data_IF_165328984071
#
_entry.id   IF_165328984071
#
_cell.length_a   1.000
_cell.length_b   1.000
_cell.length_c   1.000
_cell.angle_alpha   90.00
_cell.angle_beta   90.00
_cell.angle_gamma   90.00
#
_symmetry.space_group_name_H-M   'P 1'
#
loop_
_entity.id
_entity.type
_entity.pdbx_description
1 polymer ?
#
# COMPACT_ATOMS: atom_id res chain seq x y z
N UNK A 1 9.52 6.00 -33.51
CA UNK A 1 8.24 5.89 -32.62
C UNK A 1 6.79 5.96 -33.88
N UNK A 2 7.07 6.43 -34.81
CA UNK A 2 6.46 6.57 -36.29
C UNK A 2 5.56 4.97 -36.66
N UNK A 3 5.91 4.11 -35.65
CA UNK A 3 5.24 3.01 -36.14
C UNK A 3 4.02 1.86 -34.87
N UNK A 4 3.78 3.35 -34.07
CA UNK A 4 2.93 2.57 -32.87
C UNK A 4 1.50 2.15 -33.53
N UNK A 5 0.72 1.75 -33.54
CA UNK A 5 -0.83 2.05 -33.39
C UNK A 5 -1.68 2.09 -32.18
N UNK A 6 -2.38 2.34 -32.59
CA UNK A 6 -3.77 2.46 -31.12
C UNK A 6 -3.82 1.06 -30.72
N UNK A 7 -3.89 0.28 -29.98
CA UNK A 7 -4.29 -1.02 -29.53
C UNK A 7 -3.04 -1.90 -29.68
N UNK A 8 -1.55 -1.16 -29.69
CA UNK A 8 -0.70 -2.70 -29.88
C UNK A 8 -0.11 -2.99 -28.31
N UNK A 9 -0.04 -3.57 -27.98
CA UNK A 9 0.60 -4.16 -26.78
C UNK A 9 1.71 -3.73 -26.38
N UNK A 10 2.82 -4.20 -27.61
CA UNK A 10 4.15 -3.23 -27.16
C UNK A 10 4.33 -2.36 -27.78
N UNK A 11 4.75 -1.11 -27.12
CA UNK A 11 4.78 0.06 -27.54
C UNK A 11 6.47 0.30 -27.59
N UNK A 12 7.00 0.70 -28.86
CA UNK A 12 8.23 1.06 -29.06
C UNK A 12 8.70 2.32 -28.01
N UNK A 13 9.64 1.93 -27.55
CA UNK A 13 10.18 3.35 -26.62
C UNK A 13 11.61 2.97 -27.32
N UNK A 14 12.97 4.52 -26.47
CA UNK A 14 13.65 4.78 -27.02
C UNK A 14 14.34 5.13 -25.98
N UNK A 15 15.46 5.27 -25.20
CA UNK A 15 16.22 5.88 -24.20
C UNK A 15 16.54 7.37 -24.84
N UNK A 16 16.11 8.45 -23.81
CA UNK A 16 15.81 9.68 -24.07
C UNK A 16 17.09 10.12 -23.22
N UNK A 17 17.63 9.31 -21.82
CA UNK A 17 18.35 9.69 -20.99
C UNK A 17 18.80 8.49 -20.45
N UNK A 18 19.81 8.47 -19.67
CA UNK A 18 20.54 7.79 -18.78
C UNK A 18 20.91 8.43 -16.97
N UNK A 19 20.61 8.18 -15.98
CA UNK A 19 20.72 8.83 -14.77
C UNK A 19 21.34 7.65 -13.85
N UNK A 20 22.52 7.91 -12.57
CA UNK A 20 22.31 6.61 -11.78
C UNK A 20 21.34 6.99 -10.43
N UNK A 21 20.98 6.06 -9.51
CA UNK A 21 20.71 6.00 -9.43
C UNK A 21 20.44 7.27 -7.90
N UNK A 22 21.75 8.12 -7.57
CA UNK A 22 22.28 8.88 -6.86
C UNK A 22 21.45 10.19 -7.51
N UNK A 23 21.44 10.59 -8.69
CA UNK A 23 20.97 11.41 -9.03
C UNK A 23 19.15 11.58 -9.35
N UNK A 24 18.84 10.94 -8.73
CA UNK A 24 17.32 10.38 -8.31
C UNK A 24 16.99 10.68 -6.72
N UNK A 25 17.56 10.78 -5.95
CA UNK A 25 17.76 10.56 -4.52
C UNK A 25 16.91 12.60 -4.32
N UNK A 26 16.22 12.29 -3.41
CA UNK A 26 15.17 13.60 -3.09
C UNK A 26 14.25 13.96 -4.49
N UNK A 27 13.98 13.66 -5.35
CA UNK A 27 13.09 13.75 -5.72
C UNK A 27 11.75 13.69 -5.53
N UNK A 28 10.63 14.47 -5.60
CA UNK A 28 9.27 14.00 -5.07
C UNK A 28 8.33 13.78 -5.77
N UNK A 29 7.56 12.92 -5.89
CA UNK A 29 6.65 12.05 -6.70
C UNK A 29 5.32 12.42 -5.92
N UNK A 30 4.09 11.80 -6.44
CA UNK A 30 2.52 12.34 -5.92
C UNK A 30 2.35 10.94 -5.21
N UNK A 31 1.62 11.06 -4.19
CA UNK A 31 0.80 9.79 -3.51
C UNK A 31 0.11 8.66 -4.77
N UNK A 32 0.55 7.78 -4.25
CA UNK A 32 -0.48 6.78 -5.51
C UNK A 32 -1.84 6.79 -5.42
N UNK A 33 -1.87 6.49 -3.95
CA UNK A 33 -3.41 6.77 -3.42
C UNK A 33 -3.15 8.04 -2.15
N UNK A 34 -4.26 9.01 -3.11
CA UNK A 34 -3.96 10.29 -1.96
C UNK A 34 -5.24 10.74 -0.67
N UNK A 35 -5.47 9.05 0.00
CA UNK A 35 -6.77 9.30 0.79
C UNK A 35 -6.18 9.65 2.23
N UNK A 36 -5.01 9.31 2.47
CA UNK A 36 -4.56 9.49 3.73
C UNK A 36 -3.49 10.12 3.46
N UNK A 37 -2.91 11.05 4.73
CA UNK A 37 -1.46 12.07 4.86
C UNK A 37 -0.78 11.19 5.63
N UNK A 38 0.47 11.23 5.32
CA UNK A 38 1.32 10.92 6.52
C UNK A 38 1.25 11.91 7.60
N UNK A 39 1.36 11.30 8.79
CA UNK A 39 1.30 11.83 10.34
C UNK A 39 2.83 11.40 10.99
N UNK A 40 3.26 12.12 11.95
CA UNK A 40 4.08 12.10 12.76
C UNK A 40 3.69 12.55 14.15
N UNK A 41 4.23 11.62 15.01
CA UNK A 41 3.89 11.77 16.88
C UNK A 41 5.52 12.43 17.29
N UNK A 42 5.21 13.41 17.97
CA UNK A 42 6.04 13.93 18.95
C UNK A 42 6.31 13.03 20.16
N UNK A 43 7.51 13.51 20.90
CA UNK A 43 7.51 12.66 22.36
C UNK A 43 6.64 12.69 23.58
N UNK A 44 5.68 13.73 23.23
CA UNK A 44 4.40 14.13 24.47
C UNK A 44 3.04 13.34 23.64
N UNK A 45 3.06 12.51 22.26
CA UNK A 45 2.26 12.18 22.06
C UNK A 45 1.35 12.67 20.94
N UNK A 46 1.36 13.89 20.47
CA UNK A 46 0.78 14.77 19.59
C UNK A 46 1.25 14.68 18.41
N UNK A 47 0.04 14.58 17.41
CA UNK A 47 0.49 14.05 16.00
C UNK A 47 0.37 15.29 14.91
N UNK A 48 0.93 15.25 14.28
CA UNK A 48 1.02 16.29 12.40
C UNK A 48 1.27 15.39 11.78
N UNK A 49 0.63 16.51 10.29
CA UNK A 49 0.96 16.48 9.34
C UNK A 49 2.19 16.27 8.49
N UNK A 50 2.67 15.70 8.29
CA UNK A 50 4.25 15.06 7.82
C UNK A 50 4.11 14.87 6.55
N UNK A 51 3.69 14.90 5.34
CA UNK A 51 3.18 15.23 4.15
C UNK A 51 4.41 15.56 3.10
N UNK A 52 4.74 16.84 3.75
CA UNK A 52 6.38 17.52 2.84
C UNK A 52 7.65 17.15 3.30
N UNK A 53 7.74 15.89 4.46
CA UNK A 53 9.20 14.98 4.41
C UNK A 53 8.68 13.69 3.32
N UNK A 54 7.67 13.26 3.20
CA UNK A 54 7.27 11.76 2.56
C UNK A 54 7.46 12.49 0.96
N UNK A 55 6.90 11.04 0.37
CA UNK A 55 6.75 11.26 -1.34
C UNK A 55 7.79 11.49 -1.85
N UNK A 56 9.38 11.09 -1.36
CA UNK A 56 10.74 11.26 -2.08
C UNK A 56 11.07 10.39 -2.73
N UNK A 57 12.08 10.37 -3.35
CA UNK A 57 13.00 8.59 -3.82
C UNK A 57 14.67 9.18 -2.67
N UNK A 58 14.76 7.61 -1.94
CA UNK A 58 15.51 7.48 -0.92
C UNK A 58 16.45 6.62 -1.33
N UNK A 59 17.80 6.70 -0.68
CA UNK A 59 18.72 5.60 -1.23
C UNK A 59 17.91 3.89 -0.28
N UNK A 60 18.13 3.27 -0.92
CA UNK A 60 18.20 1.50 -0.74
C UNK A 60 19.11 0.66 -1.29
N UNK A 61 19.96 0.08 -0.29
CA UNK A 61 21.38 -0.71 -0.44
C UNK A 61 20.30 -2.54 -0.44
N UNK A 62 19.22 -2.28 -0.07
CA UNK A 62 18.43 -3.87 -0.75
C UNK A 62 18.13 -4.18 -2.01
N UNK A 63 18.00 -2.71 -2.67
CA UNK A 63 17.35 -2.97 -3.77
C UNK A 63 17.98 -3.54 -4.85
N UNK A 64 17.59 -4.55 -5.30
CA UNK A 64 18.52 -5.81 -6.52
C UNK A 64 17.42 -5.38 -8.16
N UNK A 65 18.40 -5.19 -9.31
CA UNK A 65 17.67 -4.73 -10.46
C UNK A 65 17.76 -6.13 -11.42
N UNK A 66 18.05 -7.12 -10.58
CA UNK A 66 17.78 -8.79 -11.82
C UNK A 66 16.20 -8.89 -11.57
N UNK A 67 15.27 -8.68 -11.19
CA UNK A 67 13.75 -8.62 -11.01
C UNK A 67 13.18 -7.56 -10.12
N UNK A 68 12.08 -7.13 -11.28
CA UNK A 68 11.38 -5.77 -10.80
C UNK A 68 11.56 -5.01 -11.67
N UNK A 69 11.76 -3.62 -11.59
CA UNK A 69 11.76 -2.12 -11.98
C UNK A 69 13.37 -1.33 -11.99
N UNK A 70 14.01 -1.46 -10.70
CA UNK A 70 15.06 -0.82 -10.09
C UNK A 70 14.66 0.24 -9.38
N UNK A 71 13.19 0.22 -8.67
CA UNK A 71 12.37 1.29 -7.89
C UNK A 71 11.58 0.09 -6.92
N UNK A 72 11.61 -0.06 -5.74
CA UNK A 72 10.95 -0.60 -4.86
C UNK A 72 10.03 0.77 -3.91
N UNK A 73 8.50 0.00 -4.35
CA UNK A 73 7.67 0.94 -3.58
C UNK A 73 7.87 0.41 -1.78
N UNK A 74 7.88 1.52 -0.69
CA UNK A 74 7.96 0.95 0.83
C UNK A 74 7.07 1.73 1.39
N UNK A 75 6.55 0.34 2.26
CA UNK A 75 5.73 0.61 3.46
C UNK A 75 5.93 0.43 4.51
N UNK A 76 6.50 1.44 5.59
CA UNK A 76 7.22 1.54 6.57
C UNK A 76 6.50 1.31 8.02
N UNK A 77 5.00 0.87 7.69
CA UNK A 77 4.22 0.22 8.54
C UNK A 77 4.34 -1.29 8.64
N UNK A 78 4.28 -1.40 7.48
CA UNK A 78 4.24 -3.50 7.39
C UNK A 78 5.30 -4.22 6.39
N UNK A 79 6.99 -3.32 6.44
CA UNK A 79 7.93 -4.18 6.42
C UNK A 79 8.87 -3.53 7.47
N UNK A 80 9.35 -4.73 7.96
CA UNK A 80 10.63 -4.06 8.91
C UNK A 80 12.39 -3.33 7.80
N UNK A 81 12.48 -3.93 6.96
CA UNK A 81 13.78 -3.03 5.84
C UNK A 81 13.29 -2.11 5.37
N UNK A 82 12.02 -1.25 5.39
CA UNK A 82 11.27 -0.34 4.67
C UNK A 82 11.38 0.75 5.96
N UNK A 83 10.62 -0.25 7.50
CA UNK A 83 10.58 1.02 8.51
C UNK A 83 12.08 1.43 8.18
N UNK A 84 13.23 0.66 8.39
CA UNK A 84 15.16 0.92 9.02
C UNK A 84 15.60 1.83 7.75
N UNK A 85 14.73 1.99 6.32
CA UNK A 85 15.42 2.91 5.06
C UNK A 85 14.92 4.14 5.57
N UNK A 86 13.29 3.94 6.11
CA UNK A 86 12.41 4.91 6.01
C UNK A 86 12.75 6.12 7.00
N UNK A 87 12.77 5.20 8.27
CA UNK A 87 13.50 5.85 9.39
C UNK A 87 14.90 6.33 9.20
N UNK A 88 16.05 6.31 8.47
CA UNK A 88 17.17 6.41 7.99
C UNK A 88 17.49 7.96 7.40
N UNK A 89 16.07 7.99 6.39
CA UNK A 89 15.81 8.73 5.52
C UNK A 89 14.78 9.75 6.35
N UNK A 90 14.58 9.81 7.26
CA UNK A 90 13.47 10.35 8.07
C UNK A 90 12.39 10.55 7.06
N UNK A 91 11.80 9.81 6.35
CA UNK A 91 10.34 9.41 5.60
C UNK A 91 9.07 8.93 7.23
N UNK A 92 8.56 9.59 7.18
CA UNK A 92 6.92 9.46 7.95
C UNK A 92 6.72 8.03 7.46
N UNK A 93 5.76 7.37 8.71
CA UNK A 93 4.82 6.41 8.20
C UNK A 93 3.29 6.82 8.16
N UNK A 94 3.04 5.65 7.16
CA UNK A 94 0.87 6.29 7.23
C UNK A 94 0.49 5.79 8.27
N UNK A 95 0.47 6.45 9.40
CA UNK A 95 -0.40 6.21 10.21
C UNK A 95 -1.43 6.41 10.07
N UNK A 96 -3.05 5.63 11.08
CA UNK A 96 -3.84 6.06 12.06
C UNK A 96 -4.26 6.78 12.92
N UNK A 97 -5.20 7.64 13.15
CA UNK A 97 -4.98 7.93 14.45
C UNK A 97 -6.64 7.66 15.69
N UNK A 98 -6.49 6.77 16.06
CA UNK A 98 -7.47 6.27 16.62
C UNK A 98 -8.58 7.26 17.89
N UNK A 99 -9.43 7.00 17.97
CA UNK A 99 -10.18 8.14 19.05
C UNK A 99 -9.57 8.40 20.08
N UNK A 100 -8.54 7.47 20.93
CA UNK A 100 -7.80 7.87 22.12
C UNK A 100 -6.07 8.62 21.63
N UNK A 101 -6.04 8.79 20.28
CA UNK A 101 -5.38 9.98 19.93
C UNK A 101 -3.52 8.89 19.59
N UNK A 102 -4.30 7.39 19.53
CA UNK A 102 -3.00 6.96 19.58
C UNK A 102 -2.60 6.27 17.84
N UNK A 103 -1.56 6.12 17.62
CA UNK A 103 -1.18 5.74 16.17
C UNK A 103 -1.57 3.88 15.86
N UNK A 104 -2.06 4.03 14.58
CA UNK A 104 -2.57 2.75 14.00
C UNK A 104 -2.09 2.41 13.06
N UNK A 105 -1.73 0.87 12.53
CA UNK A 105 -1.67 0.80 11.13
C UNK A 105 -2.51 1.04 10.09
N UNK A 106 -2.59 0.87 8.76
CA UNK A 106 -3.52 1.21 8.34
C UNK A 106 -4.41 0.40 8.42
N UNK A 107 -4.84 -0.65 8.99
CA UNK A 107 -5.68 -1.89 8.89
C UNK A 107 -5.61 -2.23 10.70
N UNK A 108 -6.49 -2.70 10.84
CA UNK A 108 -6.88 -3.78 12.25
C UNK A 108 -5.89 -4.60 12.40
N UNK A 109 -5.86 -5.36 13.25
CA UNK A 109 -5.28 -6.92 13.57
C UNK A 109 -6.27 -8.38 13.13
N UNK A 110 -7.26 -7.67 12.46
CA UNK A 110 -7.93 -8.60 11.71
C UNK A 110 -7.91 -8.27 9.94
N UNK A 111 -6.88 -7.42 9.82
CA UNK A 111 -6.78 -6.91 8.00
C UNK A 111 -8.23 -6.04 7.65
N UNK A 112 -8.87 -5.38 8.52
CA UNK A 112 -9.62 -4.93 8.34
C UNK A 112 -9.36 -3.14 8.19
N UNK A 113 -9.85 -2.42 7.34
CA UNK A 113 -9.43 -0.97 7.52
C UNK A 113 -10.67 -0.22 8.21
N UNK A 114 -10.11 0.53 8.97
CA UNK A 114 -10.58 1.22 10.17
C UNK A 114 -11.75 2.06 9.28
N UNK A 115 -13.05 1.91 9.78
CA UNK A 115 -14.35 2.73 9.85
C UNK A 115 -13.74 4.24 10.28
N UNK A 116 -14.27 5.34 9.73
CA UNK A 116 -13.84 6.72 9.59
C UNK A 116 -14.47 6.97 11.21
N UNK A 117 -15.38 6.39 11.66
CA UNK A 117 -16.16 6.75 13.14
C UNK A 117 -15.57 6.35 14.01
N UNK A 118 -14.06 5.23 13.46
CA UNK A 118 -13.40 4.72 14.88
C UNK A 118 -12.11 5.52 14.87
N UNK A 119 -11.80 6.47 14.30
CA UNK A 119 -10.73 7.33 13.83
C UNK A 119 -10.64 8.81 14.24
N UNK A 120 -9.89 9.43 15.34
CA UNK A 120 -10.11 10.35 15.74
C UNK A 120 -10.37 11.46 14.90
N UNK A 121 -11.46 12.50 15.35
CA UNK A 121 -12.41 13.29 14.39
C UNK A 121 -11.50 14.51 13.96
N UNK A 122 -10.65 14.88 14.81
CA UNK A 122 -9.55 15.82 14.36
C UNK A 122 -8.60 15.50 12.78
N UNK A 123 -7.90 14.23 13.35
CA UNK A 123 -6.95 13.51 12.03
C UNK A 123 -8.17 13.46 10.89
N UNK A 124 -9.22 12.84 10.95
CA UNK A 124 -10.27 12.67 9.77
C UNK A 124 -10.71 13.66 8.98
N UNK A 125 -10.42 15.38 9.49
CA UNK A 125 -11.03 16.47 8.97
C UNK A 125 -9.93 17.19 8.45
N UNK A 126 -8.50 17.16 8.92
CA UNK A 126 -7.46 17.55 8.53
C UNK A 126 -6.19 16.78 7.91
N UNK A 127 -6.62 15.83 7.88
CA UNK A 127 -5.53 14.20 7.03
C UNK A 127 -6.32 13.00 5.96
N UNK A 128 -7.37 13.03 6.51
CA UNK A 128 -8.19 11.89 5.37
C UNK A 128 -9.36 12.63 4.69
N UNK A 129 -8.91 12.23 2.98
CA UNK A 129 -9.88 12.61 2.17
C UNK A 129 -11.05 11.70 2.30
N UNK A 130 -11.96 11.97 3.05
CA UNK A 130 -13.20 11.45 3.13
C UNK A 130 -14.06 10.63 1.78
N UNK A 131 -13.96 11.37 1.23
CA UNK A 131 -14.70 10.66 0.15
C UNK A 131 -14.10 9.35 -1.07
N UNK A 132 -12.68 9.56 -1.01
CA UNK A 132 -12.17 8.75 -1.22
C UNK A 132 -11.58 7.80 -0.41
N UNK A 133 -11.50 7.68 0.91
CA UNK A 133 -11.35 6.50 1.96
C UNK A 133 -12.91 5.98 2.21
N UNK A 134 -13.89 6.04 1.52
CA UNK A 134 -15.06 5.89 1.70
C UNK A 134 -15.23 4.37 1.11
N UNK A 135 -14.46 4.45 -0.02
CA UNK A 135 -15.02 2.94 -0.48
C UNK A 135 -13.99 1.72 -0.26
N UNK A 136 -12.96 2.26 0.74
CA UNK A 136 -12.42 1.12 1.49
C UNK A 136 -12.60 0.59 3.22
N UNK A 137 -12.84 1.89 3.77
CA UNK A 137 -13.55 1.48 5.05
C UNK A 137 -14.04 0.68 5.22
N UNK A 138 -13.94 -0.52 6.27
CA UNK A 138 -14.31 -1.88 6.66
C UNK A 138 -14.33 -2.51 5.39
N UNK A 139 -13.54 -2.75 4.59
CA UNK A 139 -12.74 -4.10 3.64
C UNK A 139 -11.89 -4.64 4.23
N UNK A 140 -11.82 -5.93 4.00
CA UNK A 140 -10.46 -6.40 3.82
C UNK A 140 -9.42 -6.67 3.02
N UNK A 141 -8.12 -6.89 3.39
CA UNK A 141 -7.30 -6.87 2.74
C UNK A 141 -7.42 -7.81 1.70
N UNK A 142 -7.92 -9.00 2.13
CA UNK A 142 -8.18 -10.42 1.63
C UNK A 142 -8.98 -10.97 2.07
N UNK A 143 -9.83 -11.65 1.39
CA UNK A 143 -11.32 -12.52 1.16
C UNK A 143 -10.99 -13.01 2.41
N UNK A 144 -10.08 -13.54 2.52
CA UNK A 144 -9.37 -15.02 3.72
C UNK A 144 -9.83 -14.46 5.02
N UNK A 145 -9.84 -13.11 5.17
CA UNK A 145 -10.01 -13.04 6.55
C UNK A 145 -11.17 -12.17 6.82
N UNK A 146 -12.23 -12.03 5.81
CA UNK A 146 -13.46 -11.57 5.69
C UNK A 146 -14.62 -13.32 6.50
N UNK A 147 -15.48 -11.97 7.31
CA UNK A 147 -16.34 -13.40 8.49
C UNK A 147 -17.04 -14.04 7.00
N UNK A 148 -17.67 -13.55 5.88
CA UNK A 148 -18.41 -13.83 5.59
C UNK A 148 -18.07 -15.19 4.56
N UNK A 149 -16.96 -15.27 4.00
CA UNK A 149 -16.53 -16.52 3.43
C UNK A 149 -16.25 -17.60 4.64
N UNK A 150 -16.21 -17.23 6.19
CA UNK A 150 -16.03 -18.18 7.09
C UNK A 150 -17.64 -19.14 7.71
N UNK A 151 -18.44 -19.72 7.06
CA UNK A 151 -19.71 -19.96 8.00
C UNK A 151 -19.37 -21.20 8.79
N UNK A 152 -19.96 -21.22 9.62
CA UNK A 152 -19.75 -21.95 11.02
C UNK A 152 -18.15 -22.30 11.29
N UNK A 153 -17.31 -21.83 11.39
CA UNK A 153 -15.61 -21.97 11.71
C UNK A 153 -15.11 -22.26 10.25
N UNK A 154 -15.82 -22.84 9.28
CA UNK A 154 -15.47 -23.28 7.81
C UNK A 154 -15.30 -22.55 6.98
N UNK A 155 -13.83 -22.24 6.61
CA UNK A 155 -13.48 -21.47 5.15
C UNK A 155 -14.28 -21.99 3.88
N UNK A 156 -15.03 -21.24 2.94
CA UNK A 156 -15.07 -21.61 1.71
C UNK A 156 -14.50 -20.96 0.55
N UNK A 157 -12.87 -21.31 0.88
CA UNK A 157 -11.79 -20.85 -0.48
C UNK A 157 -12.70 -20.85 -2.21
N UNK A 158 -13.74 -21.28 -2.26
CA UNK A 158 -14.09 -21.52 -3.48
C UNK A 158 -15.08 -20.34 -3.59
N UNK A 159 -16.15 -20.00 -2.68
CA UNK A 159 -16.74 -18.67 -2.48
C UNK A 159 -15.99 -17.41 -2.48
N UNK A 160 -15.05 -17.48 -1.77
CA UNK A 160 -13.74 -16.52 -1.28
C UNK A 160 -13.18 -16.50 -3.15
N UNK A 161 -12.34 -16.99 -3.56
CA UNK A 161 -11.63 -17.35 -4.57
C UNK A 161 -12.70 -16.66 -6.19
N UNK A 162 -13.90 -16.63 -6.11
CA UNK A 162 -14.81 -16.18 -7.17
C UNK A 162 -15.06 -14.89 -6.57
N UNK A 163 -14.49 -14.25 -5.56
CA UNK A 163 -14.99 -12.93 -5.10
C UNK A 163 -14.41 -12.09 -5.60
N UNK A 164 -14.76 -10.80 -6.21
CA UNK A 164 -13.45 -9.35 -6.04
C UNK A 164 -13.00 -9.46 -4.67
N UNK A 165 -11.35 -9.66 -5.22
CA UNK A 165 -10.23 -9.37 -3.95
C UNK A 165 -10.34 -7.64 -4.02
N UNK A 166 -9.65 -6.87 -2.71
CA UNK A 166 -9.67 -5.69 -2.81
C UNK A 166 -8.44 -5.27 -3.31
N UNK A 167 -7.02 -6.19 -3.48
CA UNK A 167 -6.34 -5.89 -4.42
C UNK A 167 -6.58 -5.85 -5.67
N UNK A 168 -7.05 -6.75 -6.19
CA UNK A 168 -7.82 -6.69 -7.79
C UNK A 168 -8.24 -5.55 -7.71
N UNK A 169 -9.32 -4.96 -7.00
CA UNK A 169 -10.03 -3.63 -7.66
C UNK A 169 -9.34 -2.58 -7.41
N UNK A 170 -8.20 -2.46 -6.74
CA UNK A 170 -6.95 -1.05 -6.02
C UNK A 170 -6.10 -1.63 -7.82
N UNK A 171 -6.09 -2.99 -8.06
CA UNK A 171 -5.03 -3.03 -9.18
C UNK A 171 -5.80 -2.34 -10.85
N UNK A 172 -7.46 -2.82 -10.88
CA UNK A 172 -7.87 -2.25 -11.61
C UNK A 172 -8.26 -0.60 -11.63
N UNK A 173 -8.72 -0.11 -10.08
CA UNK A 173 -8.37 1.28 -10.17
C UNK A 173 -7.50 1.87 -11.15
N UNK A 174 -6.28 1.32 -10.37
CA UNK A 174 -5.07 2.08 -10.98
C UNK A 174 -4.75 1.93 -12.48
N UNK A 175 -5.02 0.87 -12.77
CA UNK A 175 -5.37 1.11 -14.49
C UNK A 175 -6.44 1.62 -14.96
N UNK A 176 -7.34 1.82 -14.62
CA UNK A 176 -8.38 3.11 -15.20
C UNK A 176 -7.92 4.64 -15.03
N UNK A 177 -7.08 4.51 -14.15
CA UNK A 177 -6.27 5.92 -13.36
C UNK A 177 -5.25 6.03 -14.61
N UNK A 178 -4.53 5.19 -15.39
CA UNK A 178 -3.10 4.93 -15.63
C UNK A 178 -2.14 5.09 -15.17
N UNK A 179 -2.29 4.47 -13.82
CA UNK A 179 -1.51 4.54 -12.91
C UNK A 179 -0.67 3.16 -12.70
N UNK A 180 -1.31 2.04 -12.97
CA UNK A 180 -0.37 0.65 -13.17
C UNK A 180 -0.10 0.68 -14.90
N UNK A 181 1.07 0.51 -15.25
CA UNK A 181 1.59 -0.21 -16.85
C UNK A 181 1.43 -1.81 -17.00
N UNK A 182 1.53 -2.62 -16.15
CA UNK A 182 1.06 -4.09 -16.16
C UNK A 182 0.81 -4.36 -15.15
N UNK A 183 -0.37 -5.45 -14.98
CA UNK A 183 -1.33 -6.37 -14.38
C UNK A 183 -1.23 -7.98 -14.88
N UNK A 184 -0.55 -8.61 -13.71
CA UNK A 184 -0.01 -9.96 -13.66
C UNK A 184 -0.13 -10.67 -12.72
N UNK A 185 -0.86 -12.21 -12.58
CA UNK A 185 -0.88 -12.68 -11.74
C UNK A 185 0.96 -13.88 -11.36
N UNK A 186 1.35 -13.69 -10.23
CA UNK A 186 2.82 -13.95 -9.67
C UNK A 186 2.43 -15.26 -8.92
N UNK A 187 3.02 -15.96 -9.29
CA UNK A 187 3.10 -17.55 -7.85
C UNK A 187 4.29 -17.40 -7.53
N UNK A 188 4.00 -17.41 -6.32
CA UNK A 188 6.10 -17.57 -5.29
C UNK A 188 5.12 -18.55 -3.65
N UNK A 189 6.34 -18.55 -3.58
CA UNK A 189 6.17 -19.42 -1.57
C UNK A 189 5.94 -17.85 -1.16
N UNK A 190 4.92 -17.93 0.11
CA UNK A 190 4.65 -16.69 0.98
C UNK A 190 4.51 -17.36 2.15
N UNK A 191 4.82 -16.55 3.20
CA UNK A 191 4.35 -17.19 4.65
C UNK A 191 3.27 -17.19 5.26
N UNK A 192 2.75 -18.18 5.77
CA UNK A 192 1.65 -18.52 5.95
C UNK A 192 1.10 -18.60 7.95
N UNK A 193 0.50 -18.16 8.11
CA UNK A 193 -0.20 -18.35 9.92
C UNK A 193 -0.47 -19.94 9.89
N UNK A 194 0.61 -20.98 10.39
CA UNK A 194 0.17 -22.06 10.67
C UNK A 194 -0.95 -22.35 11.98
N UNK A 195 -1.88 -21.80 12.27
CA UNK A 195 -2.93 -21.95 13.43
C UNK A 195 -3.92 -22.52 12.43
N UNK A 196 -4.95 -23.21 12.99
CA UNK A 196 -5.94 -24.21 12.56
C UNK A 196 -6.25 -24.71 11.00
N UNK A 197 -5.52 -25.25 9.90
CA UNK A 197 -5.60 -25.99 9.00
C UNK A 197 -6.01 -25.25 8.14
N UNK A 198 -5.63 -23.52 8.36
CA UNK A 198 -6.33 -22.33 7.32
C UNK A 198 -5.06 -22.05 7.34
N UNK A 199 -4.42 -21.97 5.59
CA UNK A 199 -3.55 -21.03 5.33
C UNK A 199 -3.65 -19.90 4.89
N UNK A 200 -3.64 -19.15 5.95
CA UNK A 200 -3.69 -17.54 6.46
C UNK A 200 -2.50 -16.72 5.72
N UNK A 201 -2.46 -15.86 4.55
CA UNK A 201 -0.91 -15.31 4.54
C UNK A 201 -0.62 -14.03 5.19
N UNK A 202 0.51 -14.23 5.84
CA UNK A 202 1.00 -13.15 6.71
C UNK A 202 1.59 -12.17 5.66
N UNK A 203 0.59 -10.98 6.09
CA UNK A 203 1.49 -9.99 5.66
C UNK A 203 2.77 -9.46 5.30
N UNK A 204 3.60 -9.32 4.37
CA UNK A 204 4.59 -8.23 4.48
C UNK A 204 4.33 -6.96 3.46
N UNK A 205 4.80 -5.83 3.46
CA UNK A 205 4.59 -4.54 2.96
C UNK A 205 4.39 -5.00 0.96
#
# INVERSE_FOLDING_TARGET
>A
LEEYKAGDKLVPFQVVGEYKGTDLVGMHYEQLLPWVKPVETDADGNWHDASEKAFRVIPGDYVTVEDGTGIVHIAPTFGADDAFVARAAGIPSLFMINRKGETRPMVDLQGKFYLLDELDERFVSECVDVDRYREYEGRWVKNAYDPQFTVDGRYDEKAAAAAESLDIYICMKMKAASKAFKIEKHVHNYPHLLAHGQTRALLPA
#
